data_IF_282113561028
#
_entry.id   IF_282113561028
#
_cell.length_a   1.000
_cell.length_b   1.000
_cell.length_c   1.000
_cell.angle_alpha   90.00
_cell.angle_beta   90.00
_cell.angle_gamma   90.00
#
_symmetry.space_group_name_H-M   'P 1'
#
loop_
_entity.id
_entity.type
_entity.pdbx_description
1 polymer ?
#
# COMPACT_ATOMS: atom_id res chain seq x y z
N UNK A 1 -15.48 36.13 -14.56
CA UNK A 1 -14.72 35.69 -15.18
C UNK A 1 -13.86 34.83 -14.10
N UNK A 2 -14.66 33.70 -13.56
CA UNK A 2 -14.05 32.76 -12.57
C UNK A 2 -13.05 32.06 -12.77
N UNK A 3 -11.53 31.75 -13.11
CA UNK A 3 -10.48 31.18 -13.16
C UNK A 3 -10.59 30.30 -13.06
N UNK A 4 -10.78 28.75 -13.64
CA UNK A 4 -10.98 27.07 -13.13
C UNK A 4 -9.45 27.57 -12.40
N UNK A 5 -10.22 27.24 -11.07
CA UNK A 5 -8.74 26.52 -10.16
C UNK A 5 -8.74 25.29 -11.25
N UNK A 6 -7.17 24.57 -11.29
CA UNK A 6 -6.90 23.41 -11.56
C UNK A 6 -6.76 22.80 -10.59
N UNK A 7 -7.69 21.96 -10.21
CA UNK A 7 -7.47 20.73 -9.68
C UNK A 7 -6.20 20.34 -9.19
N UNK A 8 -5.58 20.66 -8.14
CA UNK A 8 -4.09 20.23 -7.67
C UNK A 8 -4.38 18.33 -7.54
N UNK A 9 -3.87 17.34 -8.66
CA UNK A 9 -4.24 16.09 -8.78
C UNK A 9 -3.03 15.95 -6.88
N UNK A 10 -4.19 15.99 -5.64
CA UNK A 10 -3.06 15.80 -4.71
C UNK A 10 -2.55 13.98 -4.89
N UNK A 11 -1.59 14.08 -4.29
CA UNK A 11 -1.22 12.44 -4.25
C UNK A 11 -2.03 12.25 -3.04
N UNK A 12 -2.39 10.27 -2.95
CA UNK A 12 -2.65 9.72 -2.23
C UNK A 12 -1.64 9.49 -1.01
N UNK A 13 -1.61 9.68 0.09
CA UNK A 13 -0.55 9.43 1.01
C UNK A 13 -1.55 8.42 1.86
N UNK A 14 -0.49 7.28 1.94
CA UNK A 14 -0.52 6.18 3.13
C UNK A 14 0.35 6.46 3.90
N UNK A 15 -0.50 5.95 5.38
CA UNK A 15 0.55 5.82 6.49
C UNK A 15 0.03 4.72 7.31
N UNK A 16 1.20 3.55 7.17
CA UNK A 16 0.99 2.57 7.52
C UNK A 16 1.46 2.57 9.55
N UNK A 17 0.42 1.87 9.97
CA UNK A 17 1.07 1.12 10.96
C UNK A 17 0.60 0.19 12.08
N UNK A 18 1.36 -0.23 12.64
CA UNK A 18 1.20 -1.85 13.46
C UNK A 18 -0.60 -1.82 13.66
N UNK A 19 -0.71 -0.78 14.80
CA UNK A 19 -2.13 -0.75 15.14
C UNK A 19 -2.69 1.08 14.98
N UNK A 20 -3.49 1.49 14.03
CA UNK A 20 -4.06 2.94 13.75
C UNK A 20 -5.08 3.23 14.79
N UNK A 21 -5.55 2.05 15.09
CA UNK A 21 -6.63 2.63 16.61
C UNK A 21 -5.80 3.54 17.83
N UNK A 22 -4.35 2.79 17.90
CA UNK A 22 -4.15 3.62 19.07
C UNK A 22 -3.64 4.91 18.86
N UNK A 23 -2.94 5.37 17.28
CA UNK A 23 -2.64 6.20 17.42
C UNK A 23 -3.83 7.34 17.47
N UNK A 24 -5.23 6.83 16.62
CA UNK A 24 -6.41 7.98 16.62
C UNK A 24 -6.90 8.37 17.39
N UNK A 25 -6.18 7.37 18.75
CA UNK A 25 -7.17 7.70 19.93
C UNK A 25 -6.68 9.27 20.99
N UNK A 26 -4.97 9.15 20.13
CA UNK A 26 -4.35 10.65 20.74
C UNK A 26 -4.24 12.08 19.59
N UNK A 27 -5.10 11.68 18.91
CA UNK A 27 -5.02 12.75 17.59
C UNK A 27 -6.52 12.94 16.95
N UNK A 28 -7.01 14.29 17.92
CA UNK A 28 -8.21 14.62 16.75
C UNK A 28 -8.39 14.60 15.58
N UNK A 29 -9.14 13.91 15.17
CA UNK A 29 -9.44 13.81 13.64
C UNK A 29 -10.99 13.45 13.26
N UNK A 30 -11.48 13.65 11.96
CA UNK A 30 -12.49 13.13 11.45
C UNK A 30 -12.57 12.14 10.42
N UNK A 31 -13.62 10.95 10.91
CA UNK A 31 -13.20 9.69 9.72
C UNK A 31 -13.78 10.46 8.21
N UNK A 32 -13.62 9.94 6.90
CA UNK A 32 -13.72 10.21 6.25
C UNK A 32 -15.46 9.17 5.86
N UNK A 33 -16.19 10.21 5.14
CA UNK A 33 -17.41 9.33 4.30
C UNK A 33 -16.79 8.97 3.04
N UNK A 34 -17.41 7.78 2.52
CA UNK A 34 -17.89 6.91 1.33
C UNK A 34 -19.38 7.74 0.66
N UNK A 35 -19.27 7.69 -0.72
CA UNK A 35 -20.42 7.86 -1.16
C UNK A 35 -21.43 7.52 -1.07
N UNK A 36 -21.34 5.72 -0.76
CA UNK A 36 -22.35 5.59 -0.30
C UNK A 36 -23.10 5.73 1.11
N UNK A 37 -22.50 6.57 2.37
CA UNK A 37 -22.67 7.04 3.19
C UNK A 37 -22.30 6.72 4.52
N UNK A 38 -21.36 4.96 4.45
CA UNK A 38 -20.49 4.46 5.42
C UNK A 38 -19.23 5.46 5.23
N UNK A 39 -18.80 4.95 6.95
CA UNK A 39 -17.47 5.64 7.16
C UNK A 39 -16.09 4.49 5.78
N UNK A 40 -15.41 5.97 5.69
CA UNK A 40 -13.96 5.10 5.09
C UNK A 40 -13.48 4.38 5.27
N UNK A 41 -12.49 2.84 5.07
CA UNK A 41 -11.95 2.37 5.91
C UNK A 41 -10.75 2.60 6.61
N UNK A 42 -9.97 3.72 5.69
CA UNK A 42 -8.73 3.85 5.98
C UNK A 42 -9.01 5.98 6.33
N UNK A 43 -9.59 6.47 5.77
CA UNK A 43 -9.39 7.29 5.50
C UNK A 43 -9.60 7.96 6.34
N UNK A 44 -8.94 9.42 6.96
CA UNK A 44 -9.21 10.40 7.93
C UNK A 44 -8.98 11.86 7.43
N UNK A 45 -9.31 12.87 8.36
CA UNK A 45 -9.30 14.33 8.05
C UNK A 45 -8.79 15.09 9.46
N UNK A 46 -7.20 15.34 9.21
CA UNK A 46 -6.97 16.36 10.26
C UNK A 46 -7.06 17.54 10.71
N UNK A 47 -7.86 18.01 9.71
CA UNK A 47 -7.82 19.74 9.38
C UNK A 47 -9.92 20.12 9.59
N UNK A 48 -10.06 21.08 10.49
CA UNK A 48 -11.74 21.10 10.56
C UNK A 48 -12.27 20.94 8.84
N UNK A 49 -12.98 20.14 9.34
CA UNK A 49 -14.23 19.35 8.35
C UNK A 49 -15.30 19.68 9.04
N UNK A 50 -16.47 20.16 8.77
CA UNK A 50 -17.83 19.58 9.38
C UNK A 50 -18.49 18.05 9.62
N UNK A 51 -18.53 17.87 10.77
CA UNK A 51 -19.19 16.37 11.43
C UNK A 51 -20.60 16.36 11.07
N UNK A 52 -21.06 15.54 10.94
CA UNK A 52 -22.39 14.55 11.05
C UNK A 52 -22.81 13.98 12.33
N UNK A 53 -24.14 13.48 12.85
CA UNK A 53 -24.37 13.70 14.27
C UNK A 53 -24.05 11.76 14.51
N UNK A 54 -23.69 11.38 12.98
CA UNK A 54 -22.74 9.82 13.20
C UNK A 54 -21.40 10.28 13.11
N UNK A 55 -20.90 11.31 13.86
CA UNK A 55 -19.15 11.55 13.93
C UNK A 55 -18.50 11.59 12.52
N UNK A 56 -19.04 11.09 11.36
CA UNK A 56 -17.93 11.09 10.45
C UNK A 56 -18.24 12.76 9.40
N UNK A 57 -17.61 13.01 8.22
CA UNK A 57 -17.46 14.43 7.64
C UNK A 57 -18.67 14.07 6.90
N UNK A 58 -19.36 15.54 6.77
CA UNK A 58 -20.68 15.43 6.47
C UNK A 58 -20.74 15.29 4.99
N UNK A 59 -19.51 15.52 4.37
CA UNK A 59 -19.56 15.11 2.97
C UNK A 59 -18.84 13.40 2.57
N UNK A 60 -19.09 13.06 1.52
CA UNK A 60 -18.05 12.19 1.05
C UNK A 60 -16.98 12.58 0.10
N UNK A 61 -15.79 11.80 0.28
CA UNK A 61 -14.35 12.05 0.00
C UNK A 61 -14.35 12.49 -1.26
N UNK A 62 -14.66 11.99 -1.81
CA UNK A 62 -14.91 12.90 -3.64
C UNK A 62 -14.79 14.51 -3.31
N UNK A 63 -16.23 14.30 -3.00
CA UNK A 63 -16.39 15.80 -2.58
C UNK A 63 -16.09 16.94 -1.60
N UNK A 64 -15.41 16.36 -0.99
CA UNK A 64 -14.05 16.82 0.27
C UNK A 64 -13.00 17.43 -0.61
N UNK A 65 -12.66 16.08 -1.64
CA UNK A 65 -11.81 16.79 -2.38
C UNK A 65 -11.63 17.93 -3.00
N UNK A 66 -13.00 17.82 -3.29
CA UNK A 66 -13.24 18.93 -4.31
C UNK A 66 -13.32 20.34 -4.06
N UNK A 67 -13.74 20.24 -2.55
CA UNK A 67 -13.91 21.30 -1.46
C UNK A 67 -12.06 21.99 -1.01
N UNK A 68 -11.37 20.91 -1.36
CA UNK A 68 -9.71 21.33 -1.02
C UNK A 68 -9.05 20.43 0.43
N UNK A 69 -10.22 19.76 0.92
CA UNK A 69 -9.59 18.85 2.29
C UNK A 69 -9.00 17.78 1.95
N UNK A 70 -8.25 17.86 2.60
CA UNK A 70 -7.16 16.84 2.64
C UNK A 70 -7.06 15.61 3.30
N UNK A 71 -7.34 14.31 2.79
CA UNK A 71 -7.52 12.91 3.50
C UNK A 71 -6.39 12.05 3.38
N UNK A 72 -5.54 11.89 4.82
CA UNK A 72 -5.09 10.83 4.84
C UNK A 72 -5.62 8.99 5.31
N UNK A 73 -4.95 8.26 4.11
CA UNK A 73 -5.11 6.66 4.68
C UNK A 73 -4.16 6.42 6.02
N UNK A 74 -4.92 6.04 6.69
CA UNK A 74 -4.52 5.60 8.20
C UNK A 74 -4.23 3.79 7.71
N UNK A 75 -3.40 2.87 7.67
CA UNK A 75 -3.50 1.37 7.03
C UNK A 75 -3.18 1.51 8.20
N UNK A 76 -4.00 -0.28 8.92
CA UNK A 76 -3.17 -1.28 9.82
C UNK A 76 -2.40 -2.20 9.19
N UNK A 77 -1.01 -2.34 9.23
CA UNK A 77 -0.44 -3.33 8.47
C UNK A 77 0.58 -4.01 10.02
N UNK A 78 -0.18 -5.12 10.46
CA UNK A 78 0.08 -6.07 11.45
C UNK A 78 1.81 -6.23 11.06
N UNK A 79 2.39 -6.44 10.31
CA UNK A 79 3.72 -6.99 10.27
C UNK A 79 4.69 -5.91 11.08
N UNK A 80 4.31 -4.20 10.81
CA UNK A 80 5.18 -4.16 12.01
C UNK A 80 5.42 -4.05 13.57
N UNK A 81 3.93 -4.81 13.93
CA UNK A 81 4.41 -5.41 15.53
C UNK A 81 5.26 -5.87 15.50
N UNK A 82 6.00 -6.44 15.04
CA UNK A 82 7.21 -7.23 15.28
C UNK A 82 8.54 -6.48 15.39
N UNK A 83 8.28 -4.95 14.66
CA UNK A 83 9.78 -3.76 14.47
C UNK A 83 9.84 -3.35 16.15
N UNK A 84 10.88 -3.49 16.42
CA UNK A 84 11.14 -2.69 18.04
C UNK A 84 10.97 -1.59 17.93
N UNK A 85 11.93 -0.69 16.77
CA UNK A 85 12.02 0.55 16.91
C UNK A 85 12.77 0.80 15.36
N UNK A 86 13.17 2.42 15.17
CA UNK A 86 13.52 2.68 14.34
C UNK A 86 14.88 2.41 13.36
N UNK A 87 15.59 1.92 14.49
CA UNK A 87 17.10 1.28 14.27
C UNK A 87 16.84 0.18 13.58
N UNK A 88 15.42 -0.74 14.29
CA UNK A 88 15.27 -2.27 13.57
C UNK A 88 14.60 -1.90 12.37
N UNK A 89 13.71 -1.47 12.20
CA UNK A 89 13.16 -1.09 11.07
C UNK A 89 14.10 -1.06 9.76
N UNK A 90 14.96 -0.02 9.86
CA UNK A 90 16.03 0.23 8.63
C UNK A 90 17.28 -1.08 8.66
N UNK A 91 17.48 -1.65 9.68
CA UNK A 91 17.82 -2.96 9.46
C UNK A 91 16.90 -3.72 8.70
N UNK A 92 16.31 -4.33 9.09
CA UNK A 92 14.84 -4.86 7.98
C UNK A 92 15.05 -4.80 6.75
N UNK A 93 15.19 -3.46 6.59
CA UNK A 93 14.77 -2.29 4.94
C UNK A 93 15.99 -2.68 4.02
N UNK A 94 17.17 -2.49 4.84
CA UNK A 94 18.87 -2.49 4.10
C UNK A 94 19.34 -4.21 4.55
N UNK A 95 19.01 -5.17 5.16
CA UNK A 95 19.28 -6.63 5.45
C UNK A 95 18.98 -7.10 4.21
N UNK A 96 19.40 -7.83 2.95
CA UNK A 96 19.32 -8.39 1.99
C UNK A 96 18.70 -9.76 2.50
N UNK A 97 17.31 -10.14 2.25
CA UNK A 97 16.70 -10.89 2.37
C UNK A 97 16.89 -12.28 1.92
N UNK A 98 16.89 -13.93 2.18
CA UNK A 98 17.11 -14.70 1.41
C UNK A 98 15.89 -14.94 0.09
N UNK A 99 15.80 -14.32 -0.70
CA UNK A 99 14.80 -14.31 -1.74
C UNK A 99 14.38 -15.66 -2.74
N UNK A 100 15.45 -16.86 -2.67
CA UNK A 100 14.97 -17.94 -2.48
C UNK A 100 14.19 -18.71 -1.83
N UNK A 101 14.27 -18.31 -0.61
CA UNK A 101 12.69 -19.10 0.08
C UNK A 101 11.75 -18.83 -0.45
N UNK A 102 11.03 -17.76 -1.11
CA UNK A 102 9.62 -17.78 -1.84
C UNK A 102 9.54 -18.27 -2.53
N UNK A 103 10.55 -19.07 -3.30
CA UNK A 103 10.29 -20.08 -4.41
C UNK A 103 10.40 -21.37 -3.79
N UNK A 104 11.14 -21.54 -3.17
CA UNK A 104 11.77 -22.75 -2.66
C UNK A 104 10.93 -23.34 -1.48
N UNK A 105 10.36 -22.48 -0.44
CA UNK A 105 9.40 -23.15 0.66
C UNK A 105 8.06 -22.42 0.60
N UNK A 106 7.37 -23.10 0.41
CA UNK A 106 6.36 -22.89 0.69
C UNK A 106 5.39 -22.44 1.26
N UNK A 107 5.44 -23.29 2.59
CA UNK A 107 5.37 -22.41 3.86
C UNK A 107 5.54 -21.27 4.23
N UNK A 108 7.09 -20.77 4.27
CA UNK A 108 7.72 -19.43 4.19
C UNK A 108 6.33 -18.29 3.71
N UNK A 109 6.18 -19.01 2.30
CA UNK A 109 6.11 -17.78 1.25
C UNK A 109 4.41 -17.67 1.64
N UNK A 110 3.84 -18.50 2.13
CA UNK A 110 2.26 -18.48 1.86
C UNK A 110 2.15 -17.20 3.58
N UNK A 111 3.24 -16.90 4.35
CA UNK A 111 2.98 -16.25 5.33
C UNK A 111 3.37 -14.86 4.91
N UNK A 112 3.99 -14.36 4.31
CA UNK A 112 4.53 -13.18 3.20
C UNK A 112 3.01 -12.62 3.17
N UNK A 113 3.01 -11.02 3.85
CA UNK A 113 2.37 -9.80 3.23
C UNK A 113 2.56 -9.78 2.06
N UNK A 114 1.08 -9.36 1.40
CA UNK A 114 0.86 -9.05 0.17
C UNK A 114 0.96 -10.20 -0.88
N UNK A 115 2.01 -11.27 -0.78
CA UNK A 115 1.69 -12.16 -1.79
C UNK A 115 2.17 -13.56 -1.36
N UNK A 116 0.99 -13.73 0.01
CA UNK A 116 1.10 -15.76 0.21
C UNK A 116 0.47 -16.38 -0.60
N UNK A 117 -1.11 -15.48 -1.16
CA UNK A 117 -1.70 -16.79 -1.86
C UNK A 117 -1.09 -16.80 -3.53
N UNK A 118 0.35 -16.42 -3.49
CA UNK A 118 0.39 -16.38 -5.14
C UNK A 118 1.82 -16.71 -5.14
N UNK A 119 1.77 -18.21 -4.57
CA UNK A 119 3.25 -19.36 -4.04
C UNK A 119 3.36 -19.65 -5.92
N UNK A 120 2.54 -20.38 -6.70
CA UNK A 120 2.57 -20.71 -8.06
C UNK A 120 3.62 -19.85 -8.93
N UNK A 121 2.77 -18.45 -9.15
CA UNK A 121 3.37 -17.47 -9.59
C UNK A 121 4.70 -16.71 -9.11
N UNK A 122 5.22 -16.48 -7.87
CA UNK A 122 5.88 -16.42 -7.11
C UNK A 122 7.18 -17.12 -7.86
N UNK A 123 7.10 -18.41 -7.54
CA UNK A 123 7.84 -19.84 -8.47
C UNK A 123 8.04 -19.72 -9.54
N UNK A 124 7.32 -19.54 -10.34
CA UNK A 124 7.55 -19.17 -11.76
C UNK A 124 8.59 -17.89 -12.10
N UNK A 125 8.00 -16.35 -11.40
CA UNK A 125 8.67 -15.39 -11.71
C UNK A 125 9.89 -15.16 -11.44
N UNK A 126 10.05 -15.34 -9.86
CA UNK A 126 11.03 -15.53 -9.08
C UNK A 126 11.84 -13.97 -8.95
N UNK A 127 11.19 -12.95 -8.32
CA UNK A 127 11.19 -11.67 -7.82
C UNK A 127 12.31 -11.70 -7.03
N UNK A 128 13.78 -11.15 -7.55
CA UNK A 128 14.95 -11.65 -6.19
C UNK A 128 15.24 -10.11 -5.65
N UNK A 129 15.04 -8.94 -5.83
CA UNK A 129 15.03 -8.05 -5.79
C UNK A 129 13.74 -6.95 -5.65
N UNK A 130 13.59 -5.87 -4.60
CA UNK A 130 12.96 -4.89 -3.98
C UNK A 130 12.33 -4.10 -6.02
N UNK A 131 12.94 -4.01 -6.83
CA UNK A 131 12.25 -3.98 -8.34
C UNK A 131 11.81 -4.67 -8.88
N UNK A 132 12.14 -5.80 -8.75
CA UNK A 132 11.20 -6.53 -9.41
C UNK A 132 10.19 -7.87 -8.79
N UNK A 133 10.38 -7.44 -6.50
CA UNK A 133 9.00 -7.55 -6.38
C UNK A 133 8.16 -6.71 -6.50
N UNK A 134 8.55 -5.47 -6.35
CA UNK A 134 7.61 -4.11 -6.77
C UNK A 134 6.83 -4.47 -8.94
N UNK A 135 7.56 -4.67 -9.89
CA UNK A 135 6.60 -5.16 -10.44
C UNK A 135 5.75 -6.36 -10.61
N UNK A 136 6.60 -7.18 -10.20
CA UNK A 136 5.91 -8.27 -9.43
C UNK A 136 4.44 -8.16 -8.94
N UNK A 137 4.41 -7.34 -7.54
CA UNK A 137 3.01 -6.99 -6.88
C UNK A 137 2.04 -5.89 -8.25
N UNK A 138 3.01 -5.54 -9.20
CA UNK A 138 1.82 -4.81 -10.14
C UNK A 138 1.36 -5.62 -10.98
N UNK A 139 1.77 -6.80 -11.35
CA UNK A 139 1.31 -7.97 -12.17
C UNK A 139 0.76 -8.59 -11.50
N UNK A 140 0.31 -9.27 -10.96
CA UNK A 140 -0.75 -9.19 -9.68
C UNK A 140 -1.96 -8.81 -10.10
N UNK A 141 -1.80 -7.47 -10.44
CA UNK A 141 -3.10 -7.43 -10.55
C UNK A 141 -3.98 -7.39 -12.05
N UNK A 142 -5.10 -7.63 -11.91
CA UNK A 142 -5.78 -7.75 -13.25
C UNK A 142 -5.61 -6.68 -14.35
N UNK A 143 -5.29 -5.58 -14.31
CA UNK A 143 -5.46 -4.59 -15.59
C UNK A 143 -3.69 -5.30 -16.05
N UNK A 144 -2.81 -5.38 -15.70
CA UNK A 144 -1.67 -6.21 -15.91
C UNK A 144 -1.38 -7.59 -15.93
N UNK A 145 -2.18 -8.60 -16.14
CA UNK A 145 -2.14 -9.90 -16.06
C UNK A 145 -1.48 -10.69 -16.79
N UNK A 146 -1.67 -9.45 -18.11
CA UNK A 146 -1.06 -10.14 -19.54
C UNK A 146 0.60 -10.18 -19.74
N UNK A 147 1.27 -9.61 -18.45
CA UNK A 147 2.95 -9.19 -18.16
C UNK A 147 3.00 -10.41 -17.53
N UNK A 148 2.13 -11.37 -16.64
CA UNK A 148 2.87 -12.39 -16.44
C UNK A 148 4.02 -13.46 -16.75
N UNK A 149 4.76 -13.73 -15.96
CA UNK A 149 5.83 -15.07 -16.58
C UNK A 149 6.76 -14.42 -18.26
N UNK A 150 6.45 -12.87 -18.43
CA UNK A 150 7.06 -12.03 -19.04
C UNK A 150 8.57 -11.94 -18.61
N UNK A 151 9.81 -12.03 -19.46
CA UNK A 151 11.37 -11.27 -19.22
C UNK A 151 11.06 -10.28 -18.26
N UNK A 152 11.99 -9.62 -17.38
CA UNK A 152 11.57 -8.57 -16.65
C UNK A 152 12.12 -7.52 -17.32
N UNK A 153 12.64 -7.56 -18.56
CA UNK A 153 13.18 -6.22 -19.55
C UNK A 153 11.74 -6.13 -19.99
N UNK A 154 10.92 -6.77 -20.26
CA UNK A 154 9.65 -6.30 -21.06
C UNK A 154 8.65 -6.05 -20.16
N UNK A 155 8.62 -6.73 -18.89
CA UNK A 155 7.45 -6.42 -17.81
C UNK A 155 7.98 -4.75 -17.39
N UNK A 156 8.79 -4.88 -16.99
CA UNK A 156 9.63 -2.60 -16.97
C UNK A 156 9.52 -1.70 -18.30
N UNK A 157 9.04 -2.20 -19.08
CA UNK A 157 8.78 -1.39 -20.22
C UNK A 157 7.21 -0.42 -20.07
N UNK A 158 6.44 -1.69 -19.61
CA UNK A 158 4.73 -1.33 -19.73
C UNK A 158 4.23 -1.36 -18.30
N UNK A 159 4.92 -2.14 -17.34
CA UNK A 159 3.92 -2.71 -16.02
C UNK A 159 3.31 -1.00 -15.51
N UNK A 160 3.92 0.05 -16.05
CA UNK A 160 3.95 1.27 -15.22
C UNK A 160 2.78 2.34 -15.71
N UNK A 161 2.69 1.87 -16.72
CA UNK A 161 2.04 2.49 -17.93
C UNK A 161 0.40 2.66 -17.27
N UNK A 162 -0.38 3.82 -17.60
CA UNK A 162 -1.75 3.96 -17.07
C UNK A 162 -2.58 2.90 -17.63
N UNK A 163 -3.45 2.21 -17.12
CA UNK A 163 -4.67 1.29 -17.36
C UNK A 163 -5.40 2.19 -18.11
N UNK A 164 -6.10 1.84 -19.30
CA UNK A 164 -6.84 2.14 -20.30
C UNK A 164 -8.59 2.47 -18.89
N UNK A 165 -8.72 1.57 -18.26
CA UNK A 165 -9.74 0.97 -17.35
C UNK A 165 -10.01 1.82 -16.48
N UNK A 166 -9.43 3.01 -15.88
CA UNK A 166 -9.04 3.72 -14.52
C UNK A 166 -8.20 2.93 -13.61
N UNK A 167 -8.23 2.48 -12.92
CA UNK A 167 -7.14 1.76 -11.40
C UNK A 167 -5.82 1.94 -11.93
N UNK A 168 -4.90 2.83 -11.65
CA UNK A 168 -3.30 2.50 -11.85
C UNK A 168 -2.84 2.16 -10.50
N UNK A 169 -1.57 1.10 -10.92
CA UNK A 169 -0.91 0.52 -9.29
C UNK A 169 0.17 1.60 -9.22
N UNK A 170 -0.07 2.82 -8.49
CA UNK A 170 1.30 3.70 -9.00
C UNK A 170 2.75 3.00 -8.23
N UNK A 171 3.65 3.02 -9.28
CA UNK A 171 4.85 2.67 -8.92
C UNK A 171 5.53 2.85 -7.23
N UNK A 172 5.32 3.58 -6.60
CA UNK A 172 5.63 4.56 -5.24
C UNK A 172 5.09 3.33 -4.81
N UNK A 173 3.72 3.19 -4.59
CA UNK A 173 2.61 2.14 -3.65
C UNK A 173 3.72 0.86 -3.96
N UNK A 174 4.28 0.25 -5.31
CA UNK A 174 4.61 -0.77 -5.18
C UNK A 174 6.03 -0.89 -4.58
N UNK A 175 6.51 -0.01 -4.77
CA UNK A 175 7.97 0.11 -4.09
C UNK A 175 8.11 -0.20 -2.34
N UNK A 176 7.05 0.54 -2.11
CA UNK A 176 6.67 0.68 -0.81
C UNK A 176 6.76 -1.01 -0.27
N UNK A 177 5.49 -1.37 -0.73
CA UNK A 177 4.44 -2.54 -0.63
C UNK A 177 5.80 -3.74 -0.59
N UNK A 178 6.74 -3.52 -1.97
CA UNK A 178 7.82 -4.63 -2.01
C UNK A 178 9.30 -4.36 -1.18
N UNK A 179 9.45 -3.14 -0.68
CA UNK A 179 10.06 -2.84 0.96
C UNK A 179 9.64 -3.64 2.30
N UNK A 180 8.28 -3.85 2.17
CA UNK A 180 6.96 -4.45 3.69
C UNK A 180 7.37 -6.22 3.72
N UNK A 181 7.52 -6.42 2.23
CA UNK A 181 7.77 -7.82 1.77
C UNK A 181 8.94 -8.07 2.71
N UNK A 182 10.24 -7.26 2.03
CA UNK A 182 11.63 -7.21 2.61
C UNK A 182 11.75 -7.33 4.20
N UNK A 183 11.03 -6.65 4.57
CA UNK A 183 10.43 -6.61 6.30
C UNK A 183 10.00 -7.56 6.83
N UNK A 184 9.36 -7.80 6.30
CA UNK A 184 8.55 -9.40 7.01
C UNK A 184 8.88 -10.34 6.70
N UNK A 185 10.09 -10.65 5.59
CA UNK A 185 11.05 -11.72 5.27
C UNK A 185 12.41 -11.84 6.22
N UNK A 186 12.77 -10.45 6.85
CA UNK A 186 13.39 -10.36 7.58
C UNK A 186 13.04 -10.80 8.55
N UNK A 187 12.05 -10.53 9.58
CA UNK A 187 11.44 -10.35 10.57
C UNK A 187 11.13 -12.06 10.83
N UNK A 188 10.49 -12.67 9.90
CA UNK A 188 10.10 -14.23 9.95
C UNK A 188 11.79 -14.91 10.09
N UNK A 189 12.82 -14.65 9.45
CA UNK A 189 14.11 -14.84 9.21
C UNK A 189 14.77 -15.08 10.82
N UNK A 190 14.84 -13.49 11.19
CA UNK A 190 15.34 -13.22 12.55
C UNK A 190 14.43 -13.94 13.95
N UNK A 191 13.53 -14.68 13.60
CA UNK A 191 12.84 -15.28 14.94
C UNK A 191 12.81 -16.75 14.94
N UNK A 192 13.59 -16.95 13.98
CA UNK A 192 13.66 -18.53 13.71
C UNK A 192 15.33 -18.95 14.72
#
# INVERSE_FOLDING_TARGET
MYKELRMIDLPDIDIDFADRTSVLKHISHTPARLETGKQHNTGVYFTDIPRAVDGLATVDHKHAEQLGYFKLDMLNVGVYEGVRDEVHLVELMTTEPQWNRLWEDREFCERIVHIGNHYELIKSMRPDSIPRMAMFLAVMRPGKSKLRNKPWAEINKTVWDRNVDGYTFRKSHAIAYATLVVVHMNLLTSST
#
